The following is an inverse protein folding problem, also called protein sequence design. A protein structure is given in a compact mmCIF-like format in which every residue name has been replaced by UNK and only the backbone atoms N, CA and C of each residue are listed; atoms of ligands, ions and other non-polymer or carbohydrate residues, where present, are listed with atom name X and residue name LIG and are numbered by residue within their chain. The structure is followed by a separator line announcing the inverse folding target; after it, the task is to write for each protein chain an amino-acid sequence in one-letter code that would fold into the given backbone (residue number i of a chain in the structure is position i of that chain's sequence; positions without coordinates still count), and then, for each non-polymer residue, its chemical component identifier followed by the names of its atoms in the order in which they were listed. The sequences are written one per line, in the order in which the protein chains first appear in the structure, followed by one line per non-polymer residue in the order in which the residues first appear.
data_IF_304540387515
#
_entry.id   IF_304540387515
#
_cell.length_a   1.000
_cell.length_b   1.000
_cell.length_c   1.000
_cell.angle_alpha   90.00
_cell.angle_beta   90.00
_cell.angle_gamma   90.00
#
_symmetry.space_group_name_H-M   'P 1'
#
loop_
_entity.id
_entity.type
_entity.pdbx_description
1 polymer ?
#
# COMPACT_ATOMS: atom_id res chain seq x y z
N UNK A 1 -11.28 -5.05 -20.50
CA UNK A 1 -10.70 -5.86 -19.29
C UNK A 1 -10.74 -7.47 -19.08
N UNK A 2 -9.16 -7.73 -18.88
CA UNK A 2 -9.27 -9.34 -19.15
C UNK A 2 -9.55 -10.18 -17.55
N UNK A 3 -10.66 -10.95 -17.63
CA UNK A 3 -10.66 -11.91 -16.04
C UNK A 3 -9.49 -12.40 -16.24
N UNK A 4 -9.11 -12.37 -14.98
CA UNK A 4 -7.95 -13.15 -14.37
C UNK A 4 -7.75 -14.79 -14.23
N UNK A 5 -7.12 -15.70 -14.76
CA UNK A 5 -7.14 -17.13 -14.39
C UNK A 5 -6.82 -17.52 -13.02
N UNK A 6 -6.75 -18.48 -13.09
CA UNK A 6 -6.69 -19.15 -11.76
C UNK A 6 -4.74 -19.19 -11.91
N UNK A 7 -4.06 -18.90 -10.49
CA UNK A 7 -2.65 -18.75 -10.70
C UNK A 7 -2.37 -17.15 -11.10
N UNK A 8 -3.21 -16.35 -11.86
CA UNK A 8 -2.13 -15.26 -12.02
C UNK A 8 -3.19 -14.28 -10.81
N UNK A 9 -2.48 -13.27 -10.50
CA UNK A 9 -2.44 -12.26 -9.09
C UNK A 9 -2.38 -10.81 -9.73
N UNK A 10 -3.17 -9.75 -8.69
CA UNK A 10 -3.02 -8.37 -8.73
C UNK A 10 -2.72 -8.05 -7.75
N UNK A 11 -1.13 -7.38 -7.61
CA UNK A 11 -0.72 -6.62 -6.23
C UNK A 11 -0.91 -4.97 -6.37
N UNK A 12 -1.47 -4.84 -5.37
CA UNK A 12 -2.21 -3.18 -4.93
C UNK A 12 -0.79 -3.27 -4.05
N UNK A 13 -0.38 -1.62 -4.33
CA UNK A 13 0.73 -0.91 -3.93
C UNK A 13 -0.16 0.07 -3.24
N UNK A 14 -0.68 0.26 -2.01
CA UNK A 14 -1.38 1.69 -1.44
C UNK A 14 -0.24 2.15 -0.13
N UNK A 15 0.09 3.53 -1.00
CA UNK A 15 1.11 4.16 -0.48
C UNK A 15 -0.01 5.09 0.20
N UNK A 16 -0.54 5.05 1.77
CA UNK A 16 -0.79 5.89 2.65
C UNK A 16 -0.06 6.64 3.55
N UNK A 17 -0.74 7.71 4.25
CA UNK A 17 -0.08 8.63 4.58
C UNK A 17 0.43 8.31 5.69
N UNK A 18 0.34 7.34 6.41
CA UNK A 18 1.39 6.82 7.52
C UNK A 18 1.93 5.81 7.23
N UNK A 19 1.40 5.15 6.52
CA UNK A 19 2.17 3.46 5.89
C UNK A 19 2.16 2.91 4.77
N UNK A 20 2.64 2.45 3.85
CA UNK A 20 3.01 1.85 2.57
C UNK A 20 2.30 0.27 2.96
N UNK A 21 1.29 0.09 1.80
CA UNK A 21 1.00 -1.21 1.99
C UNK A 21 1.00 -1.84 0.63
N UNK A 22 1.66 -3.77 1.00
CA UNK A 22 1.54 -3.79 -0.82
C UNK A 22 0.48 -5.02 -0.25
N UNK A 23 -0.72 -5.23 -1.10
CA UNK A 23 -1.77 -6.36 -1.16
C UNK A 23 -1.48 -7.25 -2.38
N UNK A 24 -1.57 -8.33 -1.80
CA UNK A 24 -1.80 -9.53 -3.60
C UNK A 24 -3.38 -10.00 -3.28
N UNK A 25 -3.79 -9.77 -4.51
CA UNK A 25 -5.47 -10.51 -4.50
C UNK A 25 -5.46 -11.59 -5.26
N UNK A 26 -6.33 -12.56 -5.58
CA UNK A 26 -6.41 -13.48 -6.22
C UNK A 26 -7.90 -13.23 -7.13
N UNK A 27 -8.03 -13.66 -8.18
CA UNK A 27 -9.43 -13.63 -9.22
C UNK A 27 -10.65 -13.52 -8.27
N UNK A 28 -10.45 -13.61 -6.84
CA UNK A 28 -11.94 -13.37 -6.38
C UNK A 28 -12.00 -12.39 -5.47
N UNK A 29 -11.20 -11.70 -5.70
CA UNK A 29 -10.74 -10.57 -5.20
C UNK A 29 -10.01 -10.91 -3.68
N UNK A 30 -9.90 -11.83 -3.12
CA UNK A 30 -9.48 -12.39 -1.63
C UNK A 30 -8.36 -11.89 -1.74
N UNK A 31 -7.65 -11.54 -0.21
CA UNK A 31 -6.46 -11.20 -0.35
C UNK A 31 -5.33 -12.31 0.38
N UNK A 32 -4.58 -12.76 -0.57
CA UNK A 32 -3.74 -14.18 -0.44
C UNK A 32 -2.20 -13.39 0.11
N UNK A 33 -1.83 -12.45 -0.19
CA UNK A 33 -0.74 -12.05 1.20
C UNK A 33 -0.94 -10.36 1.23
N UNK A 34 -0.73 -9.96 2.24
CA UNK A 34 -0.31 -8.46 2.80
C UNK A 34 1.26 -8.33 3.20
N UNK A 35 1.32 -7.16 3.49
CA UNK A 35 2.60 -6.40 4.23
C UNK A 35 2.26 -5.15 4.61
N UNK A 36 2.59 -4.65 5.77
CA UNK A 36 2.96 -3.31 5.95
C UNK A 36 3.98 -2.99 6.70
N UNK A 37 4.32 -1.39 6.16
CA UNK A 37 5.38 -0.93 6.52
C UNK A 37 5.10 0.80 6.82
N UNK A 38 5.14 0.60 8.46
CA UNK A 38 5.17 2.35 8.48
C UNK A 38 6.37 3.09 8.42
N UNK A 39 5.95 4.63 8.72
CA UNK A 39 7.26 5.66 8.25
C UNK A 39 7.16 6.82 8.94
N UNK A 40 8.00 6.92 9.65
CA UNK A 40 8.00 8.55 10.68
C UNK A 40 6.95 9.84 9.38
N UNK A 41 6.69 10.46 10.74
CA UNK A 41 5.65 11.77 10.15
C UNK A 41 6.77 13.03 10.74
N UNK A 42 6.98 14.02 9.75
CA UNK A 42 7.62 15.08 10.24
C UNK A 42 6.88 16.51 10.34
N UNK A 43 6.75 16.98 11.08
CA UNK A 43 5.79 18.40 12.06
C UNK A 43 6.89 19.28 12.03
N UNK A 44 7.43 20.11 11.07
CA UNK A 44 8.57 20.89 11.43
C UNK A 44 8.30 22.48 11.92
N UNK A 45 6.92 22.32 11.66
CA UNK A 45 6.06 23.82 11.69
C UNK A 45 4.84 23.45 12.13
N UNK A 46 4.17 24.24 13.52
CA UNK A 46 2.50 24.53 12.97
C UNK A 46 1.71 23.76 11.86
N UNK A 47 1.15 23.34 11.84
CA UNK A 47 0.34 23.13 10.38
C UNK A 47 0.94 22.36 9.35
N UNK A 48 2.45 22.02 9.69
CA UNK A 48 3.04 21.78 8.25
C UNK A 48 3.17 20.13 8.52
N UNK A 49 3.17 19.35 6.94
CA UNK A 49 2.97 17.37 7.32
C UNK A 49 3.95 17.72 6.40
N UNK A 50 5.33 16.84 6.50
CA UNK A 50 6.16 15.99 5.61
C UNK A 50 6.18 14.26 5.69
N UNK A 51 6.59 13.75 5.04
CA UNK A 51 6.11 12.01 4.75
C UNK A 51 7.93 11.42 4.06
N UNK A 52 8.99 12.73 3.66
CA UNK A 52 10.09 12.62 3.16
C UNK A 52 10.79 12.59 4.04
N UNK A 53 11.67 12.01 3.73
CA UNK A 53 13.23 12.27 5.09
C UNK A 53 13.71 13.27 3.68
N UNK A 54 14.27 14.61 4.41
CA UNK A 54 15.54 15.46 3.28
C UNK A 54 16.54 14.75 2.69
#
# INVERSE_FOLDING_TARGET
MTVLKQGEFVGSLDCGTTSVRYIVFDKFASIVARYQLAFPQYYPSPGYFLTSHP
#
